data_IF_104514770555
#
_entry.id   IF_104514770555
#
_cell.length_a   1.000
_cell.length_b   1.000
_cell.length_c   1.000
_cell.angle_alpha   90.00
_cell.angle_beta   90.00
_cell.angle_gamma   90.00
#
_symmetry.space_group_name_H-M   'P 1'
#
loop_
_entity.id
_entity.type
_entity.pdbx_description
1 polymer ?
#
# COMPACT_ATOMS: atom_id res chain seq x y z
N UNK A 1 0.76 -10.43 9.19
CA UNK A 1 1.44 -10.24 10.62
C UNK A 1 2.08 -9.60 11.05
N UNK A 2 3.23 -9.02 10.28
CA UNK A 2 4.63 -8.37 11.15
C UNK A 2 4.19 -6.96 10.05
N UNK A 3 3.67 -5.65 10.66
CA UNK A 3 2.99 -4.56 9.88
C UNK A 3 3.61 -3.67 10.21
N UNK A 4 4.87 -3.87 11.29
CA UNK A 4 6.04 -2.94 11.62
C UNK A 4 6.59 -3.09 12.95
N UNK A 5 7.87 -2.71 12.78
CA UNK A 5 9.40 -2.79 13.32
C UNK A 5 9.28 -1.46 13.94
N UNK A 6 9.82 -1.67 15.47
CA UNK A 6 9.75 0.04 16.27
C UNK A 6 11.16 -0.83 17.37
N UNK A 7 12.09 -0.17 17.37
CA UNK A 7 13.18 -0.27 18.24
C UNK A 7 14.72 0.45 18.31
N UNK A 8 15.59 -0.24 18.60
CA UNK A 8 17.01 0.57 18.14
C UNK A 8 17.71 -0.49 16.58
N UNK A 9 18.02 0.64 16.43
CA UNK A 9 18.88 -0.07 15.26
C UNK A 9 20.36 -0.23 15.35
N UNK A 10 20.18 -1.68 15.36
CA UNK A 10 21.72 -2.62 15.71
C UNK A 10 22.72 -2.31 14.22
N UNK A 11 22.32 -2.67 13.29
CA UNK A 11 23.17 -2.56 12.52
C UNK A 11 21.99 -1.66 10.64
N UNK A 12 23.19 -0.69 10.36
CA UNK A 12 22.85 -0.51 8.70
C UNK A 12 23.12 -1.03 7.85
N UNK A 13 23.06 -2.09 6.69
CA UNK A 13 24.02 -2.49 5.86
C UNK A 13 23.65 -1.68 4.25
N UNK A 14 23.59 -2.27 3.09
CA UNK A 14 23.48 -1.59 2.04
C UNK A 14 21.97 -1.56 1.39
N UNK A 15 21.55 -3.17 2.11
CA UNK A 15 19.91 -3.29 1.60
C UNK A 15 19.41 -3.78 2.51
N UNK A 16 19.79 -3.75 3.91
CA UNK A 16 18.52 -3.92 5.17
C UNK A 16 19.54 -3.27 6.23
N UNK A 17 18.81 -3.36 7.43
CA UNK A 17 18.99 -2.86 8.97
C UNK A 17 18.59 -3.72 9.84
N UNK A 18 18.87 -3.99 10.99
CA UNK A 18 18.59 -4.67 11.94
C UNK A 18 18.03 -4.17 13.08
N UNK A 19 16.85 -3.89 13.27
CA UNK A 19 15.93 -3.07 14.69
C UNK A 19 15.79 -4.37 15.30
N UNK A 20 16.64 -3.60 16.91
CA UNK A 20 15.88 -4.93 17.98
C UNK A 20 14.44 -4.26 18.53
N UNK A 21 13.70 -5.24 18.91
CA UNK A 21 12.46 -5.03 19.59
C UNK A 21 12.01 -6.11 20.12
N UNK A 22 12.15 -5.59 21.86
CA UNK A 22 11.93 -6.82 22.78
C UNK A 22 13.31 -7.76 23.24
N UNK A 23 14.26 -6.97 22.62
CA UNK A 23 15.60 -8.55 22.14
C UNK A 23 15.23 -9.20 21.47
N UNK A 24 14.34 -9.45 20.28
CA UNK A 24 15.13 -9.88 19.32
C UNK A 24 15.20 -8.76 17.81
N UNK A 25 16.08 -9.35 17.41
CA UNK A 25 16.65 -8.50 15.97
C UNK A 25 16.02 -8.78 15.13
N UNK A 26 15.25 -8.15 14.35
CA UNK A 26 14.45 -8.35 13.22
C UNK A 26 15.22 -7.20 12.12
N UNK A 27 15.53 -8.47 11.17
CA UNK A 27 16.56 -7.92 9.41
C UNK A 27 14.93 -7.96 8.88
N UNK A 28 15.62 -6.56 8.52
CA UNK A 28 14.24 -6.00 7.60
C UNK A 28 14.55 -5.13 6.41
N UNK A 29 14.64 -6.11 4.98
CA UNK A 29 15.08 -5.33 3.80
C UNK A 29 14.42 -4.08 3.23
N UNK A 30 15.54 -2.58 3.12
CA UNK A 30 14.93 -1.47 2.50
C UNK A 30 15.56 -1.04 1.55
N UNK A 31 15.38 -0.01 0.91
CA UNK A 31 15.55 0.66 -0.45
C UNK A 31 17.03 1.47 0.48
N UNK A 32 17.81 2.18 -0.58
CA UNK A 32 19.02 3.01 0.09
C UNK A 32 18.21 4.11 0.26
N UNK A 33 17.25 4.47 -0.25
CA UNK A 33 16.72 6.07 0.63
C UNK A 33 15.95 6.03 1.71
N UNK A 34 15.11 4.97 1.80
CA UNK A 34 14.96 4.67 3.50
C UNK A 34 16.25 3.96 4.34
N UNK A 35 17.35 3.46 3.67
CA UNK A 35 18.45 3.41 5.05
C UNK A 35 19.25 4.44 5.20
N UNK A 36 19.27 5.33 4.28
CA UNK A 36 19.83 6.61 4.76
C UNK A 36 19.41 7.19 6.15
N UNK A 37 17.82 7.35 5.93
CA UNK A 37 17.45 7.91 7.19
C UNK A 37 17.46 7.15 8.70
N UNK A 38 17.73 6.28 8.78
CA UNK A 38 18.37 5.58 9.70
C UNK A 38 19.86 5.60 10.31
N UNK A 39 19.70 5.83 11.81
CA UNK A 39 20.97 5.63 12.27
C UNK A 39 21.43 4.47 13.69
N UNK A 40 22.22 3.91 13.54
CA UNK A 40 22.92 3.10 14.86
C UNK A 40 22.88 3.17 15.91
N UNK A 41 22.65 3.02 16.62
CA UNK A 41 22.83 3.15 18.18
C UNK A 41 20.95 4.46 18.58
N UNK A 42 20.32 4.63 16.90
CA UNK A 42 19.07 5.39 17.46
C UNK A 42 17.52 4.61 17.35
N UNK A 43 16.39 5.24 17.85
CA UNK A 43 15.10 4.35 17.31
C UNK A 43 15.03 4.83 16.58
N UNK A 44 14.57 3.52 15.45
CA UNK A 44 13.45 3.91 14.58
C UNK A 44 12.41 2.99 14.33
N UNK A 45 11.22 3.99 13.48
CA UNK A 45 10.04 2.89 13.02
C UNK A 45 10.16 2.12 12.01
N UNK A 46 10.08 1.13 11.02
CA UNK A 46 9.51 0.92 9.51
C UNK A 46 8.17 0.21 10.03
N UNK A 47 7.31 0.57 8.34
CA UNK A 47 6.46 0.13 8.54
C UNK A 47 7.17 -1.09 7.33
N UNK A 48 6.41 -2.70 7.72
CA UNK A 48 6.66 -3.33 7.18
C UNK A 48 6.07 -4.39 6.40
N UNK A 49 6.10 -5.13 5.42
CA UNK A 49 5.41 -6.29 4.45
C UNK A 49 6.41 -7.27 4.88
N UNK A 50 5.59 -8.50 5.12
CA UNK A 50 5.79 -9.76 5.45
C UNK A 50 5.29 -10.35 4.51
N UNK A 51 6.89 -11.19 3.68
CA UNK A 51 6.52 -12.61 2.34
C UNK A 51 6.86 -13.72 3.06
N UNK A 52 5.85 -14.38 3.10
CA UNK A 52 6.04 -15.74 3.74
C UNK A 52 5.86 -16.77 2.47
N UNK A 53 7.14 -17.34 2.06
CA UNK A 53 6.79 -18.78 0.96
C UNK A 53 7.18 -20.02 2.37
N UNK A 54 8.01 -21.29 1.28
CA UNK A 54 7.74 -22.62 1.68
C UNK A 54 9.13 -22.65 2.82
N UNK A 55 9.77 -21.88 2.31
CA UNK A 55 11.17 -22.21 2.95
C UNK A 55 11.80 -20.56 3.67
N UNK A 56 11.04 -19.76 3.41
CA UNK A 56 11.32 -18.38 4.49
C UNK A 56 10.69 -17.41 4.75
N UNK A 57 10.56 -16.57 5.65
CA UNK A 57 10.21 -15.46 5.80
C UNK A 57 10.85 -14.13 6.08
N UNK A 58 10.46 -13.30 5.19
CA UNK A 58 11.62 -12.09 4.65
C UNK A 58 10.47 -10.87 5.03
N UNK A 59 11.18 -9.73 5.91
CA UNK A 59 10.49 -8.33 6.01
C UNK A 59 11.37 -7.60 5.25
N UNK A 60 10.62 -6.75 4.51
CA UNK A 60 10.74 -4.90 3.67
C UNK A 60 9.99 -4.47 4.06
N UNK A 61 10.99 -3.23 4.50
CA UNK A 61 10.56 -1.84 5.46
C UNK A 61 10.57 -0.83 4.94
N UNK A 62 9.75 -0.15 4.87
CA UNK A 62 9.63 1.10 4.43
C UNK A 62 8.85 2.37 5.64
N UNK A 63 9.45 3.57 4.89
CA UNK A 63 9.26 5.31 5.91
C UNK A 63 7.27 5.26 6.30
N UNK A 64 6.62 4.57 5.12
CA UNK A 64 5.27 5.05 5.53
C UNK A 64 4.05 4.06 4.83
N UNK A 65 3.26 3.81 5.07
CA UNK A 65 2.24 3.18 4.79
C UNK A 65 1.56 3.00 3.30
N UNK A 66 1.92 4.57 2.71
CA UNK A 66 1.55 4.26 1.29
C UNK A 66 3.01 4.08 0.44
N UNK A 67 3.88 4.02 0.81
CA UNK A 67 5.34 3.50 0.02
C UNK A 67 4.71 1.86 0.47
N UNK A 68 4.59 1.26 1.60
CA UNK A 68 4.33 -0.54 1.38
C UNK A 68 3.13 -0.54 1.24
N UNK A 69 2.18 0.02 0.73
CA UNK A 69 0.93 -0.25 -0.20
C UNK A 69 0.99 -0.31 -1.40
N UNK A 70 2.18 0.50 -1.91
CA UNK A 70 2.63 0.95 -3.32
C UNK A 70 3.26 -0.68 -3.68
N UNK A 71 4.36 -1.35 -2.60
CA UNK A 71 4.74 -2.68 -2.62
C UNK A 71 3.94 -3.48 -3.01
N UNK A 72 3.11 -3.73 -2.31
CA UNK A 72 2.03 -4.70 -1.89
C UNK A 72 1.22 -4.90 -3.68
N UNK A 73 1.48 -3.84 -3.89
CA UNK A 73 0.36 -3.66 -5.67
C UNK A 73 1.51 -3.91 -5.93
N UNK A 74 2.31 -3.74 -6.52
CA UNK A 74 3.70 -4.20 -7.20
C UNK A 74 3.78 -5.68 -7.69
N UNK A 75 3.69 -6.26 -6.22
CA UNK A 75 3.35 -7.81 -6.20
C UNK A 75 2.20 -8.45 -6.66
N UNK A 76 1.87 -7.55 -6.91
CA UNK A 76 -0.22 -8.44 -7.76
C UNK A 76 -0.06 -8.34 -9.04
N UNK A 77 1.39 -7.68 -9.83
CA UNK A 77 1.32 -8.18 -11.21
C UNK A 77 2.14 -9.28 -11.20
N UNK A 78 1.65 -10.46 -11.98
CA UNK A 78 2.12 -11.36 -13.18
C UNK A 78 3.87 -11.30 -13.45
N UNK A 79 4.64 -11.78 -12.84
CA UNK A 79 6.16 -11.82 -12.75
C UNK A 79 7.17 -10.88 -12.03
N UNK A 80 6.17 -10.04 -11.04
CA UNK A 80 6.63 -9.09 -10.18
C UNK A 80 7.26 -9.81 -8.86
N UNK A 81 8.02 -9.80 -8.74
CA UNK A 81 8.80 -10.80 -7.51
C UNK A 81 9.02 -9.73 -6.41
N UNK A 82 9.51 -9.46 -4.81
CA UNK A 82 9.85 -9.01 -3.90
C UNK A 82 11.54 -7.81 -4.26
N UNK A 83 12.07 -9.14 -5.21
CA UNK A 83 13.19 -8.38 -5.54
C UNK A 83 13.15 -6.99 -6.35
N UNK A 84 12.00 -7.40 -7.41
CA UNK A 84 11.68 -6.26 -8.57
C UNK A 84 11.26 -5.26 -8.35
N UNK A 85 10.14 -5.68 -6.90
CA UNK A 85 9.26 -4.55 -6.34
C UNK A 85 10.39 -3.66 -5.40
N UNK A 86 11.50 -4.28 -4.92
CA UNK A 86 12.56 -3.09 -4.19
C UNK A 86 13.23 -2.47 -5.18
N UNK A 87 13.83 -2.82 -6.38
CA UNK A 87 14.29 -2.42 -7.48
C UNK A 87 13.78 -1.34 -7.95
N UNK A 88 12.70 -1.49 -8.33
CA UNK A 88 11.62 -0.59 -8.94
C UNK A 88 11.38 0.95 -7.64
N UNK A 89 11.46 0.46 -6.43
CA UNK A 89 11.14 1.40 -5.63
C UNK A 89 12.46 1.92 -4.85
N UNK A 90 13.27 1.67 -5.63
CA UNK A 90 14.79 1.83 -5.23
C UNK A 90 15.11 2.79 -6.61
N UNK A 91 14.68 2.54 -7.67
CA UNK A 91 14.88 3.29 -9.16
C UNK A 91 13.73 4.93 -8.97
N UNK A 92 12.86 4.48 -8.65
CA UNK A 92 11.71 5.41 -8.48
C UNK A 92 10.97 5.47 -7.34
N UNK A 93 11.03 6.46 -6.82
CA UNK A 93 10.12 7.14 -5.49
C UNK A 93 8.90 6.51 -5.65
N UNK A 94 8.04 6.74 -4.64
CA UNK A 94 6.67 6.29 -5.07
C UNK A 94 5.47 7.22 -5.42
N UNK A 95 6.01 8.51 -5.74
CA UNK A 95 5.31 9.74 -6.29
C UNK A 95 6.10 9.36 -7.69
N UNK A 96 7.23 9.23 -8.30
CA UNK A 96 7.13 9.03 -9.49
C UNK A 96 6.94 7.80 -10.53
N UNK A 97 7.16 6.73 -9.43
CA UNK A 97 6.60 5.23 -9.94
C UNK A 97 4.89 5.47 -10.23
N UNK A 98 4.21 6.42 -9.79
CA UNK A 98 3.02 6.64 -9.67
C UNK A 98 2.69 7.38 -10.86
N UNK A 99 3.37 8.87 -11.09
CA UNK A 99 3.18 9.24 -12.23
C UNK A 99 4.06 8.27 -13.43
N UNK A 100 4.53 7.26 -13.47
CA UNK A 100 5.28 6.71 -14.78
C UNK A 100 4.06 5.66 -14.91
N UNK A 101 3.01 5.14 -14.26
CA UNK A 101 2.02 4.49 -14.44
C UNK A 101 1.02 5.36 -14.91
N UNK A 102 0.62 6.38 -14.31
CA UNK A 102 -0.37 7.35 -15.24
C UNK A 102 -0.46 7.51 -16.56
N UNK A 103 1.04 8.32 -16.68
CA UNK A 103 1.34 8.70 -18.07
C UNK A 103 1.57 7.42 -18.99
N UNK A 104 1.71 6.34 -18.74
CA UNK A 104 2.00 4.98 -19.32
C UNK A 104 3.61 5.16 -20.02
N UNK A 105 4.07 5.63 -19.06
CA UNK A 105 5.79 5.82 -19.25
C UNK A 105 6.49 4.69 -19.15
N UNK A 106 6.25 3.87 -20.29
CA UNK A 106 7.04 2.18 -20.31
C UNK A 106 8.52 2.70 -20.10
N UNK A 107 8.68 3.96 -20.58
CA UNK A 107 10.53 4.31 -21.06
C UNK A 107 11.04 4.51 -19.48
N UNK A 108 10.57 4.99 -18.91
CA UNK A 108 11.05 5.20 -17.03
C UNK A 108 10.91 3.97 -16.36
N UNK A 109 9.50 3.02 -16.69
CA UNK A 109 9.90 1.72 -15.85
C UNK A 109 10.82 0.74 -16.44
N UNK A 110 11.33 1.00 -17.87
CA UNK A 110 12.37 0.10 -18.42
C UNK A 110 13.94 0.39 -18.01
N UNK A 111 14.37 1.32 -17.23
CA UNK A 111 14.83 1.87 -16.10
C UNK A 111 15.09 0.67 -15.39
N UNK A 112 14.60 0.18 -14.75
CA UNK A 112 14.75 -0.66 -13.44
C UNK A 112 15.42 -1.68 -14.14
N UNK A 113 16.45 -2.54 -13.23
CA UNK A 113 17.13 -3.58 -13.68
C UNK A 113 16.03 -5.11 -13.68
N UNK A 114 16.18 -5.63 -14.89
CA UNK A 114 15.05 -6.55 -14.80
C UNK A 114 13.29 -6.93 -15.16
N UNK A 115 13.61 -5.01 -15.33
CA UNK A 115 12.12 -4.73 -15.87
C UNK A 115 12.26 -4.54 -17.97
N UNK A 116 11.85 -5.77 -18.20
CA UNK A 116 11.75 -5.42 -19.73
C UNK A 116 10.51 -4.86 -20.26
N UNK A 117 10.48 -4.61 -21.68
CA UNK A 117 8.99 -3.50 -21.81
C UNK A 117 7.82 -3.99 -21.78
N UNK A 118 7.46 -5.57 -22.14
CA UNK A 118 6.53 -6.42 -21.82
C UNK A 118 6.40 -6.46 -20.57
N UNK A 119 7.34 -6.46 -19.56
CA UNK A 119 6.69 -6.24 -18.20
C UNK A 119 6.29 -4.59 -17.84
N UNK A 120 7.28 -4.09 -18.39
CA UNK A 120 6.55 -2.29 -18.01
C UNK A 120 4.99 -2.61 -18.83
N UNK A 121 5.07 -2.84 -19.83
CA UNK A 121 3.80 -2.27 -20.78
C UNK A 121 2.50 -2.84 -19.60
N UNK A 122 2.81 -4.36 -19.11
CA UNK A 122 1.77 -4.95 -18.21
C UNK A 122 1.69 -4.58 -16.79
N UNK A 123 2.79 -4.22 -16.04
CA UNK A 123 2.79 -3.27 -14.80
C UNK A 123 1.51 -2.31 -15.72
N UNK A 124 1.58 -0.82 -16.44
CA UNK A 124 0.66 0.02 -16.94
C UNK A 124 -0.40 -0.41 -16.87
N UNK A 125 -0.67 -1.38 -17.58
CA UNK A 125 -2.38 -2.18 -17.79
C UNK A 125 -2.91 -2.70 -16.30
N UNK A 126 -1.89 -3.46 -16.02
CA UNK A 126 -2.29 -3.67 -14.40
C UNK A 126 -3.15 -3.07 -13.15
N UNK A 127 -2.09 -1.89 -12.88
CA UNK A 127 -1.59 -0.81 -11.94
C UNK A 127 -2.40 -0.01 -12.39
N UNK A 128 -2.28 0.92 -13.35
CA UNK A 128 -3.23 2.23 -14.19
C UNK A 128 -4.10 2.66 -12.84
N UNK A 129 -4.91 1.92 -12.94
CA UNK A 129 -6.31 1.74 -12.19
C UNK A 129 -6.50 1.57 -10.94
N UNK A 130 -5.51 1.10 -10.03
CA UNK A 130 -5.28 0.56 -9.03
C UNK A 130 -4.09 1.27 -8.28
N UNK A 131 -3.43 2.18 -8.72
CA UNK A 131 -2.82 2.90 -7.91
C UNK A 131 -3.35 4.21 -8.68
N UNK A 132 -3.92 4.61 -7.59
CA UNK A 132 -4.76 5.98 -7.57
C UNK A 132 -3.79 6.96 -7.04
N UNK A 133 -3.94 8.31 -7.96
CA UNK A 133 -3.50 9.22 -7.75
C UNK A 133 -3.20 9.59 -6.07
N UNK A 134 -2.35 9.54 -5.49
CA UNK A 134 -2.22 9.81 -4.42
C UNK A 134 -2.11 11.38 -4.18
N UNK A 135 -2.97 11.64 -3.64
CA UNK A 135 -3.14 13.03 -3.05
C UNK A 135 -1.95 13.91 -2.34
N UNK A 136 -1.17 14.81 -3.77
CA UNK A 136 0.14 15.55 -3.28
C UNK A 136 -0.16 15.84 -1.79
N UNK A 137 0.93 15.86 -1.03
CA UNK A 137 0.68 15.94 0.98
C UNK A 137 0.31 17.00 1.43
N UNK A 138 -0.11 17.07 2.56
CA UNK A 138 0.45 17.96 3.64
C UNK A 138 -0.32 18.70 3.83
N UNK A 139 -1.52 17.98 5.39
CA UNK A 139 -1.91 19.42 6.10
C UNK A 139 -3.57 18.83 5.95
N UNK A 140 -3.74 18.99 7.74
CA UNK A 140 -5.18 18.86 7.65
C UNK A 140 -6.48 20.44 7.16
N UNK A 141 -7.18 20.11 5.95
CA UNK A 141 -7.94 21.16 5.71
C UNK A 141 -9.49 20.94 6.01
N UNK A 142 -10.08 21.58 6.95
CA UNK A 142 -11.14 21.62 7.47
C UNK A 142 -11.76 22.37 6.35
N UNK A 143 -12.81 22.10 5.62
CA UNK A 143 -14.00 22.26 4.17
C UNK A 143 -14.84 21.13 4.20
N UNK A 144 -15.84 21.51 4.70
CA UNK A 144 -17.04 20.69 4.53
C UNK A 144 -17.84 20.94 2.82
N UNK A 145 -17.69 19.65 2.64
CA UNK A 145 -18.67 19.17 1.40
C UNK A 145 -17.93 18.13 0.29
N UNK A 146 -17.17 16.94 0.88
CA UNK A 146 -16.42 15.85 0.02
C UNK A 146 -16.98 14.41 1.47
N UNK A 147 -17.68 14.75 2.31
CA UNK A 147 -17.69 13.55 3.24
C UNK A 147 -18.37 12.47 2.68
N UNK A 148 -19.02 12.55 1.67
CA UNK A 148 -19.76 10.90 0.60
C UNK A 148 -19.12 10.39 -0.12
N UNK A 149 -17.70 11.37 -0.57
CA UNK A 149 -17.03 10.43 -1.62
C UNK A 149 -15.58 9.61 -0.59
N UNK A 150 -15.15 10.38 0.81
CA UNK A 150 -14.25 9.88 1.52
C UNK A 150 -15.00 8.66 2.22
N UNK A 151 -15.97 8.55 2.28
CA UNK A 151 -16.83 7.28 3.50
C UNK A 151 -17.20 6.42 2.13
N UNK A 152 -17.29 6.73 1.20
CA UNK A 152 -18.10 5.52 -0.09
C UNK A 152 -17.06 4.71 -0.32
N UNK A 153 -15.98 5.03 -0.73
CA UNK A 153 -14.82 4.35 -0.79
C UNK A 153 -14.70 3.31 -0.36
N UNK A 154 -14.07 3.90 1.29
CA UNK A 154 -13.25 2.85 1.87
C UNK A 154 -14.44 1.65 2.55
N UNK A 155 -15.98 2.62 2.54
CA UNK A 155 -17.02 1.42 2.30
C UNK A 155 -16.83 0.45 1.68
N UNK A 156 -16.66 0.68 0.65
CA UNK A 156 -17.12 -0.15 -0.86
C UNK A 156 -15.61 -1.12 -1.15
N UNK A 157 -14.60 -0.71 -0.53
CA UNK A 157 -13.24 -1.51 -0.86
C UNK A 157 -13.75 -2.63 0.50
N UNK A 158 -14.25 -2.34 1.82
CA UNK A 158 -14.14 -3.22 3.07
C UNK A 158 -15.26 -4.36 2.38
N UNK A 159 -16.65 -4.25 1.80
CA UNK A 159 -17.45 -5.19 1.18
C UNK A 159 -16.71 -5.85 0.48
N UNK A 160 -16.28 -5.32 -1.08
CA UNK A 160 -15.53 -5.97 -1.54
C UNK A 160 -14.34 -7.46 -0.96
N UNK A 161 -13.86 -6.67 -0.18
CA UNK A 161 -12.68 -7.43 0.72
C UNK A 161 -13.68 -8.55 1.39
N UNK A 162 -14.44 -7.91 1.85
CA UNK A 162 -15.48 -9.32 2.73
C UNK A 162 -16.24 -10.66 1.20
N UNK A 163 -16.10 -10.14 0.53
CA UNK A 163 -16.32 -11.16 -0.84
C UNK A 163 -17.70 -10.68 -1.36
N UNK A 164 -18.21 -9.42 -0.91
CA UNK A 164 -19.35 -9.27 -2.07
C UNK A 164 -19.04 -8.57 -3.54
N UNK A 165 -20.05 -8.86 -4.31
CA UNK A 165 -20.11 -8.51 -5.90
C UNK A 165 -19.79 -7.01 -5.60
N UNK A 166 -19.25 -6.35 -6.95
CA UNK A 166 -18.53 -4.66 -6.81
C UNK A 166 -19.88 -4.18 -7.03
N UNK A 167 -20.75 -4.71 -7.57
CA UNK A 167 -22.21 -3.92 -7.85
C UNK A 167 -23.14 -3.97 -6.81
N UNK A 168 -23.18 -5.30 -5.89
CA UNK A 168 -23.81 -5.13 -4.44
C UNK A 168 -23.28 -4.31 -3.71
N UNK A 169 -21.78 -4.47 -3.33
CA UNK A 169 -21.23 -3.42 -2.52
C UNK A 169 -21.65 -1.48 -2.41
N UNK A 170 -21.76 -1.34 -3.97
CA UNK A 170 -22.03 -0.19 -4.19
C UNK A 170 -23.19 -0.36 -3.60
N UNK A 171 -24.07 -0.33 -4.29
CA UNK A 171 -25.85 -0.53 -3.88
C UNK A 171 -25.94 -0.10 -2.61
N UNK A 172 -25.64 -1.18 -2.19
CA UNK A 172 -25.82 -1.15 -0.23
C UNK A 172 -24.98 0.11 -0.15
N UNK A 173 -23.78 0.86 0.12
CA UNK A 173 -23.26 1.85 0.24
C UNK A 173 -24.12 2.93 -0.02
N UNK A 174 -24.62 3.07 -1.05
CA UNK A 174 -25.09 4.31 -1.98
C UNK A 174 -26.70 4.28 -1.16
N UNK A 175 -26.99 3.40 -0.78
CA UNK A 175 -28.80 3.17 -0.42
C UNK A 175 -28.19 4.09 1.50
N UNK A 176 -26.91 3.40 1.73
CA UNK A 176 -27.34 3.82 3.57
C UNK A 176 -26.30 5.58 3.45
N UNK A 177 -25.83 5.60 2.45
CA UNK A 177 -25.45 7.04 2.65
C UNK A 177 -26.19 7.46 2.34
N UNK A 178 -27.34 7.42 1.17
CA UNK A 178 -28.47 8.54 1.21
C UNK A 178 -29.76 8.47 2.69
N UNK A 179 -29.65 7.60 3.30
CA UNK A 179 -30.35 7.46 4.26
C UNK A 179 -29.74 7.77 5.66
N UNK A 180 -28.45 7.81 5.70
CA UNK A 180 -27.76 9.28 6.86
C UNK A 180 -26.83 9.54 6.58
N UNK A 181 -26.60 10.68 5.71
CA UNK A 181 -25.99 11.90 5.68
C UNK A 181 -25.29 11.94 6.59
N UNK A 182 -25.08 11.51 7.72
CA UNK A 182 -23.57 12.17 8.99
C UNK A 182 -22.89 10.31 9.41
N UNK A 183 -23.08 9.36 8.65
CA UNK A 183 -23.00 8.29 8.71
C UNK A 183 -21.05 8.17 8.78
N UNK A 184 -20.75 7.61 9.81
CA UNK A 184 -19.21 7.53 9.94
C UNK A 184 -18.85 6.19 9.03
N UNK A 185 -17.83 6.24 8.65
CA UNK A 185 -16.97 4.87 8.04
C UNK A 185 -17.64 3.64 8.41
N UNK A 186 -17.52 3.88 9.65
CA UNK A 186 -17.96 2.01 10.08
C UNK A 186 -19.18 2.29 10.48
N UNK A 187 -20.12 3.31 10.82
CA UNK A 187 -21.12 2.72 11.23
C UNK A 187 -21.81 2.45 9.26
N UNK A 188 -21.60 3.18 8.74
CA UNK A 188 -21.66 2.92 6.92
C UNK A 188 -21.59 1.19 6.70
N UNK A 189 -20.74 1.13 7.25
CA UNK A 189 -20.13 -0.44 7.31
C UNK A 189 -21.28 -1.32 7.37
N UNK A 190 -21.41 -0.86 8.37
CA UNK A 190 -22.66 -1.59 9.85
C UNK A 190 -23.59 -1.88 9.34
N UNK A 191 -24.52 -0.96 8.67
CA UNK A 191 -25.54 -0.71 8.06
C UNK A 191 -25.50 -1.34 6.62
N UNK A 192 -24.39 -1.17 5.72
CA UNK A 192 -24.63 -1.80 4.69
C UNK A 192 -24.34 -3.39 4.50
N UNK A 193 -23.45 -4.01 5.55
CA UNK A 193 -24.00 -5.33 6.32
C UNK A 193 -24.95 -5.97 6.15
N UNK A 194 -25.95 -4.93 6.80
CA UNK A 194 -27.19 -5.49 7.61
C UNK A 194 -27.94 -5.63 6.33
N UNK A 195 -27.63 -4.68 5.51
CA UNK A 195 -28.92 -4.62 4.12
C UNK A 195 -28.61 -6.00 3.69
N UNK A 196 -27.27 -5.98 3.19
CA UNK A 196 -27.04 -7.23 2.53
C UNK A 196 -26.95 -8.61 2.85
N UNK A 197 -27.35 -8.73 4.39
CA UNK A 197 -27.38 -10.23 5.37
C UNK A 197 -29.19 -10.26 5.21
N UNK A 198 -29.74 -9.39 4.99
CA UNK A 198 -31.08 -9.84 4.95
C UNK A 198 -31.66 -9.89 3.62
N UNK A 199 -30.63 -9.47 2.23
CA UNK A 199 -30.82 -10.52 1.07
C UNK A 199 -30.88 -11.81 1.43
N UNK A 200 -30.45 -12.82 2.00
CA UNK A 200 -30.01 -13.88 1.81
C UNK A 200 -30.84 -15.02 2.29
#
# INVERSE_FOLDING_TARGET
>A
MIAAVRGEVLEVALDHVVIEAAGVGYRVNATPSTLSTLRTGTEARLITAMIVREDSMTLYGFTDTDTRDLFLTLLSVSGVGPRLAMATLAVHDAGALRQALHDSDVAALTRVPGIGKRSAERMVLELRDKVGVAAAGGGPTAGAALNGHAIRGPVVEALVGLGFAVKQAEEATDKVLAAEQDATTSGALRAALSLLGKSR
#
